data_IF_752977379641
#
_entry.id   IF_752977379641
#
_cell.length_a   1.000
_cell.length_b   1.000
_cell.length_c   1.000
_cell.angle_alpha   90.00
_cell.angle_beta   90.00
_cell.angle_gamma   90.00
#
_symmetry.space_group_name_H-M   'P 1'
#
loop_
_entity.id
_entity.type
_entity.pdbx_description
1 polymer ?
#
# COMPACT_ATOMS: atom_id res chain seq x y z
N UNK A 1 11.41 -0.06 18.93
CA UNK A 1 11.32 -1.60 17.73
C UNK A 1 10.28 -1.03 17.05
N UNK A 2 10.36 -1.36 15.59
CA UNK A 2 9.18 -1.54 14.55
C UNK A 2 8.13 -2.25 15.25
N UNK A 3 7.07 -1.89 14.86
CA UNK A 3 5.77 -3.09 15.23
C UNK A 3 4.94 -3.38 14.04
N UNK A 4 5.43 -2.96 13.10
CA UNK A 4 5.21 -3.59 11.82
C UNK A 4 5.97 -3.23 10.24
N UNK A 5 6.35 -4.12 9.64
CA UNK A 5 7.41 -4.13 7.99
C UNK A 5 6.39 -3.94 7.40
N UNK A 6 6.56 -2.79 6.36
CA UNK A 6 5.52 -3.30 5.14
C UNK A 6 6.51 -3.01 3.95
N UNK A 7 6.59 -4.49 3.03
CA UNK A 7 7.87 -4.26 1.85
C UNK A 7 7.38 -5.08 0.81
N UNK A 8 7.92 -4.63 -0.36
CA UNK A 8 7.42 -5.09 -1.66
C UNK A 8 7.36 -6.61 -2.17
N UNK A 9 6.61 -7.39 -2.63
CA UNK A 9 6.40 -8.86 -2.77
C UNK A 9 7.25 -9.61 -3.58
N UNK A 10 7.82 -8.52 -4.50
CA UNK A 10 8.44 -9.20 -5.56
C UNK A 10 10.13 -8.82 -5.21
N UNK A 11 10.46 -7.62 -4.61
CA UNK A 11 12.02 -7.34 -4.09
C UNK A 11 12.91 -8.17 -3.01
N UNK A 12 11.59 -7.91 -1.68
CA UNK A 12 11.82 -8.77 -0.46
C UNK A 12 11.37 -10.13 -0.19
N UNK A 13 10.96 -11.02 -1.49
CA UNK A 13 10.42 -12.09 -1.12
C UNK A 13 11.08 -13.09 -0.15
N UNK A 14 12.84 -13.24 -0.83
CA UNK A 14 13.61 -13.96 -0.48
C UNK A 14 14.09 -13.98 1.37
N UNK A 15 13.54 -12.57 2.21
CA UNK A 15 14.37 -12.12 3.29
C UNK A 15 12.99 -12.23 3.96
N UNK A 16 11.87 -12.45 3.55
CA UNK A 16 10.68 -12.65 4.47
C UNK A 16 10.26 -13.53 5.66
N UNK A 17 11.13 -14.15 5.44
CA UNK A 17 11.23 -15.08 6.98
C UNK A 17 11.82 -14.45 7.91
N UNK A 18 13.22 -13.58 7.55
CA UNK A 18 14.38 -12.31 8.54
C UNK A 18 13.17 -11.57 8.78
N UNK A 19 12.53 -10.48 8.06
CA UNK A 19 11.91 -9.52 8.35
C UNK A 19 10.50 -10.23 9.43
N UNK A 20 10.04 -10.95 8.84
CA UNK A 20 9.22 -11.51 10.23
C UNK A 20 9.79 -11.91 11.41
N UNK A 21 10.27 -12.28 11.91
CA UNK A 21 11.63 -12.53 13.14
C UNK A 21 11.68 -11.54 13.90
N UNK A 22 11.50 -10.05 12.97
CA UNK A 22 11.57 -9.01 13.77
C UNK A 22 10.45 -8.75 14.19
N UNK A 23 9.46 -8.15 12.99
CA UNK A 23 7.98 -7.78 13.88
C UNK A 23 6.85 -8.35 12.21
N UNK A 24 5.67 -8.30 12.80
CA UNK A 24 4.77 -8.73 11.80
C UNK A 24 5.17 -7.68 10.72
N UNK A 25 5.07 -9.07 9.47
CA UNK A 25 5.64 -8.20 7.68
C UNK A 25 4.27 -8.47 6.79
N UNK A 26 4.13 -7.58 5.99
CA UNK A 26 3.11 -7.48 5.31
C UNK A 26 4.15 -7.48 3.88
N UNK A 27 3.80 -8.25 2.68
CA UNK A 27 4.78 -8.17 1.43
C UNK A 27 2.97 -7.66 0.52
N UNK A 28 3.61 -6.61 -0.26
CA UNK A 28 2.53 -5.73 -1.10
C UNK A 28 3.53 -5.79 -2.09
N UNK A 29 2.19 -6.03 -3.30
CA UNK A 29 2.96 -6.36 -5.07
C UNK A 29 3.11 -4.08 -5.31
N UNK A 30 4.03 -3.41 -5.25
CA UNK A 30 4.26 -2.63 -5.74
C UNK A 30 5.14 -2.14 -7.03
N UNK A 31 6.57 -3.05 -6.93
CA UNK A 31 7.24 -2.81 -7.86
C UNK A 31 7.05 -3.56 -9.30
N UNK A 32 6.43 -4.54 -9.40
CA UNK A 32 5.41 -5.49 -10.16
C UNK A 32 4.32 -5.01 -10.12
N UNK A 33 3.91 -3.85 -9.66
CA UNK A 33 2.11 -3.45 -9.54
C UNK A 33 1.89 -2.33 -10.55
N UNK A 34 0.88 -2.89 -10.91
CA UNK A 34 0.14 -1.57 -12.05
C UNK A 34 -0.40 -0.52 -11.04
N UNK A 35 -0.91 0.08 -11.48
CA UNK A 35 -1.54 1.64 -11.00
C UNK A 35 -2.96 1.29 -10.03
N UNK A 36 -3.55 0.35 -10.23
CA UNK A 36 -4.90 -0.60 -9.80
C UNK A 36 -4.66 -0.93 -8.47
N UNK A 37 -3.31 -2.20 -8.71
CA UNK A 37 -2.35 -2.92 -7.57
C UNK A 37 -1.96 -2.19 -6.23
N UNK A 38 -1.12 -1.10 -6.82
CA UNK A 38 -0.95 0.25 -5.59
C UNK A 38 -2.31 0.43 -4.85
N UNK A 39 -3.25 1.40 -5.68
CA UNK A 39 -4.34 1.50 -4.83
C UNK A 39 -5.04 0.48 -4.17
N UNK A 40 -4.69 -0.66 -4.55
CA UNK A 40 -4.94 -2.09 -3.60
C UNK A 40 -3.85 -1.99 -2.28
N UNK A 41 -2.72 -2.19 -2.60
CA UNK A 41 -2.35 -1.74 -1.89
C UNK A 41 -2.20 -0.81 -0.30
N UNK A 42 -2.68 0.48 -1.14
CA UNK A 42 -2.95 1.01 -0.22
C UNK A 42 -3.93 0.80 0.80
N UNK A 43 -4.96 0.78 0.30
CA UNK A 43 -6.23 0.13 1.24
C UNK A 43 -5.74 -0.99 1.95
N UNK A 44 -4.97 -1.78 1.62
CA UNK A 44 -4.36 -2.87 3.16
C UNK A 44 -3.68 -2.34 3.77
N UNK A 45 -2.94 -0.85 3.76
CA UNK A 45 -1.98 -0.36 4.60
C UNK A 45 -3.06 0.45 5.35
N UNK A 46 -4.15 0.69 4.94
CA UNK A 46 -4.68 2.12 5.71
C UNK A 46 -5.61 1.40 6.79
N UNK A 47 -6.16 -0.67 6.49
CA UNK A 47 -6.22 -1.09 7.31
C UNK A 47 -5.48 -1.51 8.48
N UNK A 48 -4.51 -1.96 7.98
CA UNK A 48 -3.15 -2.77 8.91
C UNK A 48 -2.47 -1.28 10.02
N UNK A 49 -3.12 0.13 9.74
CA UNK A 49 -2.82 0.93 10.83
C UNK A 49 -4.10 1.33 11.15
N UNK A 50 -5.18 0.63 11.36
CA UNK A 50 -6.43 1.17 11.96
C UNK A 50 -6.74 2.86 11.60
N UNK A 51 -6.46 2.36 10.01
CA UNK A 51 -6.61 3.94 8.89
C UNK A 51 -7.94 4.27 8.47
N UNK A 52 -9.11 2.79 8.33
CA UNK A 52 -9.31 1.99 6.82
C UNK A 52 -10.64 3.55 6.23
N UNK A 53 -11.19 4.50 7.38
CA UNK A 53 -12.07 5.85 6.66
C UNK A 53 -11.28 6.59 6.38
N UNK A 54 -10.17 7.19 6.99
CA UNK A 54 -8.99 8.16 6.59
C UNK A 54 -8.73 7.77 5.12
N UNK A 55 -8.08 6.21 5.11
CA UNK A 55 -7.65 6.08 3.69
C UNK A 55 -8.78 5.92 2.40
N UNK A 56 -10.55 5.62 3.02
CA UNK A 56 -11.15 5.39 1.90
C UNK A 56 -11.27 7.20 1.61
N UNK A 57 -11.48 7.87 2.55
CA UNK A 57 -11.58 9.48 2.24
C UNK A 57 -10.45 9.85 1.32
N UNK A 58 -9.31 9.84 1.86
CA UNK A 58 -8.00 9.93 0.59
C UNK A 58 -7.76 9.31 -0.30
N UNK A 59 -8.58 8.58 -0.68
CA UNK A 59 -8.56 7.82 -2.12
C UNK A 59 -9.48 8.20 -3.00
N UNK A 60 -10.44 8.93 -2.39
CA UNK A 60 -11.87 9.71 -3.12
C UNK A 60 -11.12 11.05 -3.20
N UNK A 61 -10.47 11.40 -2.69
CA UNK A 61 -9.70 12.62 -2.86
C UNK A 61 -8.56 12.57 -3.88
N UNK A 62 -8.03 11.71 -4.00
CA UNK A 62 -7.22 11.54 -5.17
C UNK A 62 -7.93 10.85 -6.67
N UNK A 63 -8.69 10.49 -6.73
CA UNK A 63 -9.72 10.08 -7.51
C UNK A 63 -10.22 11.09 -8.11
N UNK A 64 -10.85 11.94 -7.52
CA UNK A 64 -11.84 13.37 -8.05
C UNK A 64 -10.35 13.85 -8.39
N UNK A 65 -9.23 14.11 -7.64
CA UNK A 65 -7.63 15.33 -8.40
C UNK A 65 -7.86 14.31 -9.80
N UNK A 66 -7.39 13.01 -9.89
CA UNK A 66 -6.98 12.51 -11.21
C UNK A 66 -7.89 12.56 -12.01
N UNK A 67 -9.08 12.79 -12.14
CA UNK A 67 -10.38 12.88 -12.85
C UNK A 67 -10.75 14.60 -13.35
N UNK A 68 -10.24 15.11 -12.60
CA UNK A 68 -9.89 16.74 -12.62
C UNK A 68 -8.98 16.93 -13.78
N UNK A 69 -8.12 16.54 -13.00
CA UNK A 69 -6.57 16.68 -14.24
C UNK A 69 -6.42 16.10 -15.71
N UNK A 70 -7.64 14.76 -15.83
CA UNK A 70 -7.92 14.02 -16.61
C UNK A 70 -8.13 14.86 -17.90
N UNK A 71 -9.22 15.89 -17.33
CA UNK A 71 -9.73 16.40 -18.38
C UNK A 71 -9.02 17.74 -18.97
N UNK A 72 -7.92 18.18 -18.29
CA UNK A 72 -7.39 19.33 -19.19
C UNK A 72 -6.38 18.89 -20.17
N UNK A 73 -6.15 17.03 -20.67
CA UNK A 73 -5.57 16.55 -21.43
C UNK A 73 -6.28 16.30 -23.15
#
# INVERSE_FOLDING_TARGET
EPQLIIADSTRHKDIYDELNKITPTILLNSFGGDYKENLEAFKVVSQAVSKEDEGKARLEEHNKKVDEESKNI
#
